data_IF_336389789070
#
_entry.id   IF_336389789070
#
_cell.length_a   1.000
_cell.length_b   1.000
_cell.length_c   1.000
_cell.angle_alpha   90.00
_cell.angle_beta   90.00
_cell.angle_gamma   90.00
#
_symmetry.space_group_name_H-M   'P 1'
#
loop_
_entity.id
_entity.type
_entity.pdbx_description
1 polymer ?
#
# COMPACT_ATOMS: atom_id res chain seq x y z
N UNK A 1 -12.30 -51.43 -8.75
CA UNK A 1 -12.99 -50.33 -8.45
C UNK A 1 -12.05 -49.96 -7.73
N UNK A 2 -11.72 -50.12 -6.73
CA UNK A 2 -10.87 -49.53 -5.10
C UNK A 2 -9.45 -48.68 -6.18
N UNK A 3 -8.83 -49.19 -7.09
CA UNK A 3 -7.77 -48.81 -7.89
C UNK A 3 -7.75 -47.37 -8.43
N UNK A 4 -9.33 -47.35 -9.35
CA UNK A 4 -9.90 -46.63 -10.26
C UNK A 4 -9.79 -45.59 -9.19
N UNK A 5 -10.86 -45.20 -8.14
CA UNK A 5 -11.22 -44.78 -6.89
C UNK A 5 -9.81 -43.32 -6.61
N UNK A 6 -8.69 -44.08 -6.75
CA UNK A 6 -7.36 -43.80 -5.89
C UNK A 6 -7.14 -43.22 -6.90
N UNK A 7 -7.02 -43.33 -8.45
CA UNK A 7 -6.60 -42.60 -9.34
C UNK A 7 -7.16 -41.43 -9.70
N UNK A 8 -8.76 -41.77 -9.30
CA UNK A 8 -9.89 -40.12 -9.64
C UNK A 8 -9.36 -39.25 -8.75
N UNK A 9 -8.80 -39.77 -7.20
CA UNK A 9 -8.74 -39.00 -6.16
C UNK A 9 -7.03 -38.13 -6.65
N UNK A 10 -6.56 -38.56 -7.14
CA UNK A 10 -5.08 -38.33 -7.53
C UNK A 10 -4.96 -37.25 -8.26
N UNK A 11 -5.55 -37.36 -9.46
CA UNK A 11 -6.13 -36.49 -10.93
C UNK A 11 -6.63 -35.38 -9.82
N UNK A 12 -8.01 -35.45 -9.18
CA UNK A 12 -8.48 -34.58 -8.41
C UNK A 12 -7.47 -33.53 -7.51
N UNK A 13 -6.69 -34.15 -6.69
CA UNK A 13 -5.27 -33.77 -6.33
C UNK A 13 -4.76 -32.49 -7.13
N UNK A 14 -4.26 -33.30 -8.03
CA UNK A 14 -3.42 -32.78 -8.86
C UNK A 14 -3.83 -31.51 -9.42
N UNK A 15 -5.13 -31.62 -9.83
CA UNK A 15 -5.99 -30.09 -10.79
C UNK A 15 -6.10 -29.10 -9.50
N UNK A 16 -6.20 -29.74 -8.00
CA UNK A 16 -6.46 -28.50 -6.83
C UNK A 16 -5.42 -28.04 -6.70
N UNK A 17 -4.08 -28.82 -6.64
CA UNK A 17 -2.67 -28.29 -6.82
C UNK A 17 -2.46 -27.19 -7.68
N UNK A 18 -2.66 -27.32 -9.00
CA UNK A 18 -2.35 -26.87 -10.14
C UNK A 18 -2.89 -25.20 -9.80
N UNK A 19 -4.75 -25.27 -9.56
CA UNK A 19 -5.15 -23.92 -9.83
C UNK A 19 -4.93 -23.06 -8.57
N UNK A 20 -4.40 -24.18 -7.23
CA UNK A 20 -3.36 -22.99 -6.23
C UNK A 20 -2.28 -22.67 -6.33
N UNK A 21 -1.53 -23.30 -6.96
CA UNK A 21 -0.21 -22.98 -7.20
C UNK A 21 -0.16 -21.81 -8.65
N UNK A 22 -1.11 -22.00 -9.48
CA UNK A 22 -1.18 -21.01 -10.76
C UNK A 22 -1.73 -19.52 -10.48
N UNK A 23 -2.74 -19.96 -9.62
CA UNK A 23 -3.71 -18.34 -8.39
C UNK A 23 -2.38 -17.48 -7.96
N UNK A 24 -1.65 -18.39 -7.02
CA UNK A 24 -0.82 -17.93 -6.10
C UNK A 24 0.44 -16.97 -6.59
N UNK A 25 0.68 -17.78 -8.13
CA UNK A 25 1.86 -17.27 -9.03
C UNK A 25 1.22 -16.09 -9.49
N UNK A 26 -0.09 -16.17 -9.85
CA UNK A 26 -0.79 -14.43 -10.55
C UNK A 26 -1.14 -13.33 -9.70
N UNK A 27 -1.65 -13.90 -8.23
CA UNK A 27 -1.69 -12.98 -7.58
C UNK A 27 0.07 -12.41 -7.09
N UNK A 28 1.31 -13.49 -7.00
CA UNK A 28 2.51 -12.86 -6.66
C UNK A 28 3.19 -11.48 -7.80
N UNK A 29 2.63 -11.76 -9.06
CA UNK A 29 2.84 -11.14 -9.45
C UNK A 29 1.73 -9.84 -9.86
N UNK A 30 0.43 -9.71 -9.34
CA UNK A 30 -0.25 -8.62 -9.13
C UNK A 30 0.45 -7.78 -8.11
N UNK A 31 0.65 -8.28 -7.48
CA UNK A 31 1.19 -7.72 -5.63
C UNK A 31 2.77 -7.08 -6.06
N UNK A 32 3.42 -7.81 -7.21
CA UNK A 32 4.69 -7.24 -7.57
C UNK A 32 4.79 -5.43 -8.18
N UNK A 33 3.08 -5.92 -8.91
CA UNK A 33 2.58 -4.79 -9.99
C UNK A 33 2.64 -3.82 -9.24
N UNK A 34 1.61 -3.62 -8.20
CA UNK A 34 0.81 -2.79 -7.06
C UNK A 34 2.34 -2.25 -6.24
N UNK A 35 3.09 -2.90 -6.28
CA UNK A 35 4.02 -2.80 -4.97
C UNK A 35 5.62 -2.17 -5.35
N UNK A 36 5.39 -1.77 -6.46
CA UNK A 36 7.20 -1.48 -7.04
C UNK A 36 6.44 -0.41 -8.65
N UNK A 37 5.75 0.27 -8.94
CA UNK A 37 5.34 0.99 -9.67
C UNK A 37 3.89 1.88 -9.28
N UNK A 38 3.92 3.21 -9.02
CA UNK A 38 2.82 3.96 -8.50
C UNK A 38 2.65 4.22 -10.24
N UNK A 39 2.97 4.23 -11.16
CA UNK A 39 1.84 4.29 -12.10
C UNK A 39 1.23 3.00 -13.07
N UNK A 40 1.40 1.90 -12.82
CA UNK A 40 0.88 0.58 -12.71
C UNK A 40 -0.23 0.74 -12.08
N UNK A 41 0.25 0.89 -10.74
CA UNK A 41 -1.02 0.70 -9.43
C UNK A 41 -2.34 1.68 -9.78
N UNK A 42 -1.92 2.77 -10.56
CA UNK A 42 -2.89 3.71 -11.45
C UNK A 42 -3.81 3.42 -11.76
N UNK A 43 -2.82 3.26 -13.12
CA UNK A 43 -3.68 2.49 -14.11
C UNK A 43 -4.54 0.80 -14.12
N UNK A 44 -3.67 -0.15 -12.87
CA UNK A 44 -5.01 -0.94 -12.42
C UNK A 44 -6.03 -0.46 -12.05
N UNK A 45 -5.59 0.60 -11.08
CA UNK A 45 -7.19 1.05 -10.50
C UNK A 45 -8.27 2.13 -11.26
N UNK A 46 -7.57 2.11 -12.46
CA UNK A 46 -8.31 2.90 -14.18
C UNK A 46 -9.04 2.06 -14.62
N UNK A 47 -8.36 0.88 -14.63
CA UNK A 47 -8.83 -0.62 -15.23
C UNK A 47 -9.66 -1.33 -14.83
N UNK A 48 -9.46 -1.55 -13.67
CA UNK A 48 -10.38 -2.50 -12.60
C UNK A 48 -10.29 -2.06 -11.68
N UNK A 49 -10.95 -1.44 -10.58
CA UNK A 49 -10.87 -0.96 -9.23
C UNK A 49 -11.48 -2.20 -8.36
N UNK A 50 -12.47 -2.83 -8.57
CA UNK A 50 -13.12 -3.68 -7.87
C UNK A 50 -12.06 -5.34 -7.70
N UNK A 51 -11.69 -5.31 -9.21
CA UNK A 51 -10.34 -6.29 -8.18
C UNK A 51 -9.36 -5.75 -8.33
N UNK A 52 -9.00 -5.08 -8.21
CA UNK A 52 -7.69 -4.15 -7.71
C UNK A 52 -8.29 -4.22 -5.97
N UNK A 53 -9.07 -3.93 -5.43
CA UNK A 53 -10.07 -4.14 -4.40
C UNK A 53 -9.66 -5.33 -3.62
N UNK A 54 -10.65 -5.92 -4.19
CA UNK A 54 -10.68 -7.36 -4.17
C UNK A 54 -9.52 -8.08 -3.71
N UNK A 55 -8.12 -7.85 -4.23
CA UNK A 55 -7.14 -8.48 -4.04
C UNK A 55 -6.31 -7.87 -2.60
N UNK A 56 -6.56 -6.90 -2.58
CA UNK A 56 -6.08 -6.03 -1.23
C UNK A 56 -5.96 -6.31 0.02
N UNK A 57 -7.51 -7.46 0.12
CA UNK A 57 -6.95 -8.51 1.81
C UNK A 57 -5.60 -9.13 1.60
N UNK A 58 -4.94 -9.32 0.32
CA UNK A 58 -3.84 -10.31 0.39
C UNK A 58 -2.38 -9.72 1.02
N UNK A 59 -2.68 -8.57 0.26
CA UNK A 59 -1.65 -7.33 0.85
C UNK A 59 -1.64 -7.21 2.43
N UNK A 60 -2.70 -7.14 2.60
CA UNK A 60 -3.28 -6.83 4.31
C UNK A 60 -2.48 -7.59 5.46
N UNK A 61 -2.15 -9.10 4.34
CA UNK A 61 -1.71 -10.03 5.53
C UNK A 61 -0.22 -9.98 6.17
N UNK A 62 0.35 -8.45 5.68
CA UNK A 62 1.76 -8.18 6.07
C UNK A 62 1.93 -6.48 6.30
N UNK A 63 2.51 -6.09 7.87
CA UNK A 63 2.28 -5.01 7.58
C UNK A 63 3.20 -4.35 6.73
N UNK A 64 3.96 -4.42 6.58
CA UNK A 64 5.16 -3.95 5.50
C UNK A 64 4.41 -3.72 4.04
N UNK A 65 3.60 -4.67 3.74
CA UNK A 65 3.66 -4.49 2.01
C UNK A 65 2.17 -3.70 2.45
N UNK A 66 1.22 -3.60 3.11
CA UNK A 66 0.25 -2.27 3.67
C UNK A 66 1.15 -0.91 3.77
N UNK A 67 1.84 -1.10 4.19
CA UNK A 67 2.60 0.54 4.00
C UNK A 67 3.58 0.87 2.49
N UNK A 68 4.08 -0.45 2.40
CA UNK A 68 4.47 -0.48 0.76
C UNK A 68 3.49 0.49 0.00
N UNK A 69 2.40 -0.20 -0.29
CA UNK A 69 1.31 0.09 -1.01
C UNK A 69 0.85 1.39 -0.54
N UNK A 70 0.55 2.14 0.23
CA UNK A 70 0.52 3.11 0.96
C UNK A 70 1.68 4.31 0.43
N UNK A 71 2.96 3.61 0.43
CA UNK A 71 3.72 4.75 -0.37
C UNK A 71 4.29 4.70 -1.57
N UNK A 72 3.47 4.10 -2.32
CA UNK A 72 3.34 4.04 -4.08
C UNK A 72 2.61 5.00 -4.11
N UNK A 73 1.32 4.70 -3.46
CA UNK A 73 0.09 5.96 -3.83
C UNK A 73 0.46 7.46 -2.89
N UNK A 74 1.20 7.54 -2.28
CA UNK A 74 1.80 8.75 -2.07
C UNK A 74 2.62 8.98 -3.17
N UNK A 75 3.56 7.90 -3.45
CA UNK A 75 4.72 8.65 -5.00
C UNK A 75 3.88 9.08 -5.81
N UNK A 76 2.79 8.19 -6.42
CA UNK A 76 1.46 9.27 -7.24
C UNK A 76 0.87 10.12 -7.20
N UNK A 77 0.14 10.50 -5.57
CA UNK A 77 -0.62 11.21 -4.97
C UNK A 77 0.33 12.97 -5.06
N UNK A 78 1.46 12.59 -5.00
CA UNK A 78 2.87 13.89 -5.21
C UNK A 78 3.41 13.54 -6.14
N UNK A 79 2.99 13.21 -7.44
CA UNK A 79 3.85 13.62 -8.57
C UNK A 79 3.46 14.69 -9.63
N UNK A 80 3.89 15.43 -10.48
CA UNK A 80 3.49 16.37 -11.05
C UNK A 80 2.57 16.22 -12.42
N UNK A 81 1.88 14.68 -12.11
CA UNK A 81 1.20 14.65 -13.79
C UNK A 81 -0.09 14.36 -13.10
N UNK A 82 -0.39 13.98 -11.87
CA UNK A 82 -1.64 13.46 -11.17
C UNK A 82 -3.17 14.37 -11.60
N UNK A 83 -4.09 13.99 -12.01
CA UNK A 83 -5.48 14.98 -11.90
C UNK A 83 -6.36 14.69 -11.09
N UNK A 84 -7.33 15.26 -11.00
CA UNK A 84 -8.82 15.92 -9.80
C UNK A 84 -9.25 14.30 -9.85
N UNK A 85 -9.33 13.62 -10.67
CA UNK A 85 -10.07 12.54 -10.90
C UNK A 85 -9.22 11.57 -10.49
N UNK A 86 -8.19 10.96 -10.72
CA UNK A 86 -7.26 10.41 -10.40
C UNK A 86 -6.77 10.41 -8.86
N UNK A 87 -6.53 11.90 -8.02
CA UNK A 87 -6.53 11.92 -6.95
C UNK A 87 -7.84 11.14 -6.02
N UNK A 88 -9.13 11.45 -6.83
CA UNK A 88 -10.23 10.90 -6.03
C UNK A 88 -10.07 9.58 -6.31
N UNK A 89 -9.54 8.62 -6.81
CA UNK A 89 -9.42 7.21 -7.00
C UNK A 89 -8.33 6.89 -6.42
N UNK A 90 -7.43 7.74 -6.44
CA UNK A 90 -6.17 6.88 -5.31
C UNK A 90 -6.77 6.87 -3.85
N UNK A 91 -7.29 8.31 -3.56
CA UNK A 91 -7.57 8.18 -2.20
C UNK A 91 -8.51 7.30 -1.61
N UNK A 92 -9.38 7.32 -2.85
CA UNK A 92 -10.83 6.27 -1.86
C UNK A 92 -10.08 5.24 -2.10
N UNK A 93 -8.97 4.66 -3.09
CA UNK A 93 -8.62 3.24 -2.61
C UNK A 93 -7.54 3.05 -1.15
N UNK A 94 -6.50 4.27 -1.21
CA UNK A 94 -5.94 4.27 0.00
C UNK A 94 -6.29 4.16 1.44
N UNK A 95 -7.97 5.15 1.47
CA UNK A 95 -8.68 4.23 2.58
C UNK A 95 -9.21 2.81 2.85
N UNK A 96 -9.23 2.22 1.87
CA UNK A 96 -9.46 0.64 2.36
C UNK A 96 -8.06 0.11 3.39
N UNK A 97 -6.80 1.13 3.28
CA UNK A 97 -5.67 0.48 4.55
C UNK A 97 -5.68 1.16 5.48
N UNK A 98 -6.85 2.03 5.89
CA UNK A 98 -7.25 2.64 7.05
C UNK A 98 -7.99 2.20 7.62
N UNK A 99 -7.77 2.41 9.44
CA UNK A 99 -8.76 1.48 10.22
C UNK A 99 -9.96 2.53 10.73
N UNK A 100 -10.70 1.84 11.28
CA UNK A 100 -12.07 2.14 11.20
C UNK A 100 -12.30 4.04 12.14
N UNK A 101 -11.54 3.90 13.11
CA UNK A 101 -11.54 4.88 13.88
C UNK A 101 -10.51 6.03 12.83
N UNK A 102 -9.44 6.13 12.15
CA UNK A 102 -9.02 6.97 11.37
C UNK A 102 -9.61 7.63 10.69
N UNK A 103 -10.49 6.61 9.84
CA UNK A 103 -11.56 6.89 9.04
C UNK A 103 -12.87 7.66 9.77
N UNK A 104 -13.72 7.54 10.90
CA UNK A 104 -14.57 8.07 11.44
C UNK A 104 -14.20 9.49 11.66
N UNK A 105 -12.93 9.52 11.92
CA UNK A 105 -12.24 10.95 12.25
C UNK A 105 -11.79 11.80 10.96
N UNK A 106 -11.45 11.13 10.14
CA UNK A 106 -11.62 11.95 9.35
C UNK A 106 -12.54 11.46 7.87
N UNK A 107 -13.83 12.39 7.73
CA UNK A 107 -14.76 11.76 6.50
C UNK A 107 -14.13 12.56 5.47
N UNK A 108 -14.69 11.59 3.95
CA UNK A 108 -13.69 11.14 2.50
C UNK A 108 -13.90 13.06 2.54
N UNK A 109 -15.11 13.76 2.30
CA UNK A 109 -15.53 14.52 1.50
C UNK A 109 -14.25 15.97 2.33
N UNK A 110 -14.28 16.01 3.68
CA UNK A 110 -12.88 16.91 4.19
C UNK A 110 -11.81 16.08 4.02
N UNK A 111 -11.56 15.13 3.80
CA UNK A 111 -10.26 14.27 3.68
C UNK A 111 -9.54 15.18 2.18
N UNK A 112 -10.83 14.77 1.01
CA UNK A 112 -10.35 14.97 -0.27
C UNK A 112 -10.37 16.33 -0.29
N UNK A 113 -10.79 17.37 0.36
CA UNK A 113 -11.00 19.12 -0.10
C UNK A 113 -9.10 19.02 0.74
N UNK A 114 -8.75 18.59 1.87
CA UNK A 114 -7.53 19.21 2.58
C UNK A 114 -6.42 18.73 1.42
N UNK A 115 -6.45 17.49 0.75
CA UNK A 115 -5.25 16.75 0.37
C UNK A 115 -4.99 17.30 -1.43
N UNK A 116 -6.46 17.54 -1.84
CA UNK A 116 -6.51 18.45 -3.35
C UNK A 116 -6.08 19.82 -2.75
N UNK A 117 -6.23 20.53 -1.97
CA UNK A 117 -5.68 21.86 -1.96
C UNK A 117 -3.47 21.60 -1.19
N UNK A 118 -3.85 20.81 -0.58
CA UNK A 118 -1.79 19.75 -0.57
C UNK A 118 -0.79 19.97 -1.39
N UNK A 119 -1.75 18.94 -2.34
CA UNK A 119 -1.05 18.14 -3.70
C UNK A 119 -1.03 19.64 -4.95
N UNK A 120 -1.84 20.57 -4.83
CA UNK A 120 -1.57 21.37 -5.64
C UNK A 120 -1.09 22.27 -5.15
N UNK A 121 -0.77 22.72 -4.18
CA UNK A 121 0.55 23.74 -3.48
C UNK A 121 2.10 22.76 -3.86
N UNK A 122 1.85 21.75 -3.71
CA UNK A 122 2.95 20.77 -3.98
C UNK A 122 3.39 21.25 -5.38
N UNK A 123 2.10 21.06 -6.50
CA UNK A 123 2.73 21.23 -7.64
C UNK A 123 2.97 22.53 -8.22
N UNK A 124 2.10 23.59 -7.74
CA UNK A 124 2.75 24.78 -8.12
C UNK A 124 4.14 25.24 -6.91
N UNK A 125 4.67 24.82 -5.98
CA UNK A 125 5.61 25.16 -5.82
C UNK A 125 6.79 24.02 -6.47
N UNK A 126 6.56 23.14 -7.41
CA UNK A 126 7.50 22.16 -7.97
C UNK A 126 7.99 21.08 -7.23
N UNK A 127 7.79 20.70 -6.13
CA UNK A 127 7.65 19.26 -4.86
C UNK A 127 7.15 18.31 -5.04
N UNK A 128 7.44 17.32 -5.65
CA UNK A 128 7.35 16.13 -5.34
C UNK A 128 7.88 14.95 -4.73
N UNK A 129 7.93 14.04 -4.50
CA UNK A 129 8.01 12.53 -4.00
C UNK A 129 8.81 12.10 -5.17
N UNK A 130 10.15 11.58 -5.20
CA UNK A 130 11.20 11.01 -5.91
C UNK A 130 11.41 9.77 -5.87
N UNK A 131 10.94 9.27 -4.50
CA UNK A 131 11.30 8.12 -3.68
C UNK A 131 11.21 8.14 -2.47
N UNK A 132 11.59 6.83 -1.56
CA UNK A 132 11.02 6.11 -0.79
C UNK A 132 11.79 5.39 -0.08
N UNK A 133 11.94 5.10 1.19
CA UNK A 133 12.79 4.07 2.57
C UNK A 133 12.18 4.01 3.47
N UNK A 134 12.21 2.43 4.03
CA UNK A 134 11.59 2.65 5.35
C UNK A 134 12.70 1.83 6.24
N UNK A 135 12.63 2.28 7.39
CA UNK A 135 13.48 1.56 8.37
C UNK A 135 12.69 0.69 9.03
N UNK A 136 12.94 -0.73 8.69
CA UNK A 136 12.62 -2.27 8.97
C UNK A 136 12.99 -2.04 10.18
N UNK A 137 12.69 -2.43 11.40
CA UNK A 137 13.43 -2.96 13.14
C UNK A 137 12.34 -4.02 13.42
N UNK A 138 13.34 -5.14 13.30
CA UNK A 138 12.48 -6.39 14.02
C UNK A 138 11.89 -6.37 15.53
N UNK A 139 12.17 -5.11 15.77
CA UNK A 139 11.52 -4.90 17.56
C UNK A 139 10.51 -4.12 17.33
N UNK A 140 9.68 -3.95 16.21
CA UNK A 140 9.12 -2.79 16.10
C UNK A 140 7.38 -2.86 16.64
N UNK A 141 7.40 -4.73 16.58
CA UNK A 141 5.78 -5.22 16.49
C UNK A 141 5.68 -5.57 17.89
N UNK A 142 4.50 -4.91 18.34
CA UNK A 142 4.01 -5.13 20.21
C UNK A 142 2.69 -5.74 19.67
N UNK A 143 2.44 -7.41 20.52
CA UNK A 143 1.20 -7.58 20.31
C UNK A 143 0.16 -7.53 18.50
N UNK A 144 -0.50 -7.08 18.43
CA UNK A 144 -1.32 -6.26 17.21
C UNK A 144 -1.35 -5.10 16.50
N UNK A 145 0.21 -4.53 17.02
CA UNK A 145 0.64 -3.01 16.87
C UNK A 145 2.29 -3.47 15.93
N UNK A 146 2.26 -2.34 14.90
CA UNK A 146 3.62 -2.71 14.33
C UNK A 146 3.57 -0.91 13.36
N UNK A 147 5.08 -0.63 14.21
CA UNK A 147 5.58 0.83 13.92
C UNK A 147 6.44 0.65 12.90
N UNK A 148 6.88 1.60 11.99
CA UNK A 148 7.43 1.73 10.75
C UNK A 148 7.47 2.96 10.63
N UNK A 149 9.07 3.49 10.49
CA UNK A 149 9.29 4.70 9.82
C UNK A 149 9.52 4.42 8.05
N UNK A 150 9.45 5.82 8.13
CA UNK A 150 9.53 6.08 6.18
C UNK A 150 9.89 7.40 6.23
N UNK A 151 11.10 7.17 5.33
CA UNK A 151 11.71 8.75 4.61
C UNK A 151 10.75 8.53 3.03
N UNK A 152 10.24 10.00 2.85
CA UNK A 152 10.34 10.40 1.61
C UNK A 152 11.41 11.42 1.00
N UNK A 153 11.68 10.66 0.35
CA UNK A 153 12.59 11.94 -0.69
C UNK A 153 12.04 12.77 -1.75
N UNK A 154 12.42 13.94 -1.68
CA UNK A 154 11.69 15.11 -2.05
C UNK A 154 12.64 15.81 -3.33
N UNK A 155 12.25 15.89 -4.32
CA UNK A 155 13.34 16.40 -5.93
C UNK A 155 13.52 18.07 -5.65
N UNK A 156 13.65 18.38 -4.42
CA UNK A 156 13.75 19.36 -3.59
C UNK A 156 15.68 19.21 -3.08
N UNK A 157 16.56 19.87 -3.43
CA UNK A 157 17.70 19.99 -3.15
C UNK A 157 18.22 20.57 -1.69
N UNK A 158 18.49 20.40 -0.65
CA UNK A 158 19.00 20.66 0.43
C UNK A 158 18.06 20.16 1.80
N UNK A 159 18.39 20.53 3.50
CA UNK A 159 17.64 20.22 4.36
C UNK A 159 16.23 20.18 4.65
N UNK A 160 15.68 20.71 3.35
CA UNK A 160 14.16 20.20 3.29
C UNK A 160 13.69 18.87 2.29
N UNK A 161 14.79 18.41 2.22
CA UNK A 161 14.53 17.43 0.82
C UNK A 161 14.05 16.03 1.11
N UNK A 162 13.88 16.15 2.11
CA UNK A 162 13.07 14.50 3.07
C UNK A 162 11.98 14.47 4.20
N UNK A 163 11.25 14.19 3.83
CA UNK A 163 9.84 13.74 5.17
C UNK A 163 10.04 12.56 5.93
N UNK A 164 10.43 12.57 7.22
CA UNK A 164 10.41 11.37 7.99
C UNK A 164 8.84 11.38 8.83
N UNK A 165 8.53 9.97 8.53
CA UNK A 165 7.09 9.76 9.39
C UNK A 165 7.04 8.76 10.05
N UNK A 166 6.51 8.16 11.01
CA UNK A 166 6.38 7.03 11.23
C UNK A 166 4.73 6.61 11.78
N UNK A 167 4.50 5.38 11.09
CA UNK A 167 3.47 5.12 10.75
C UNK A 167 2.91 4.25 11.63
N UNK A 168 1.85 3.81 12.57
CA UNK A 168 1.08 2.83 13.20
C UNK A 168 0.20 1.87 12.71
N UNK A 169 0.48 0.80 12.39
CA UNK A 169 -0.70 0.00 11.65
C UNK A 169 -0.84 -0.91 12.66
N UNK A 170 -2.19 -1.28 12.99
CA UNK A 170 -3.09 -2.62 13.81
C UNK A 170 -3.48 -3.41 13.12
N UNK A 171 -3.78 -4.81 13.79
CA UNK A 171 -4.34 -5.84 12.85
C UNK A 171 -5.64 -5.60 13.24
N UNK A 172 -6.56 -5.80 12.57
CA UNK A 172 -7.93 -6.19 12.61
C UNK A 172 -8.59 -7.35 11.50
N UNK A 173 -9.05 -8.37 12.47
CA UNK A 173 -9.32 -9.81 11.74
C UNK A 173 -8.38 -10.07 10.81
N UNK A 174 -6.91 -10.68 11.38
CA UNK A 174 -5.98 -11.32 10.68
C UNK A 174 -5.26 -10.36 9.16
N UNK A 175 -5.86 -9.18 9.38
CA UNK A 175 -5.54 -7.88 8.19
C UNK A 175 -4.84 -6.90 9.40
N UNK A 176 -3.95 -6.13 8.34
CA UNK A 176 -3.10 -4.72 8.77
C UNK A 176 -4.05 -3.71 8.37
N UNK A 177 -4.11 -2.60 8.71
CA UNK A 177 -4.32 -1.20 8.71
C UNK A 177 -3.83 -0.23 9.50
N UNK A 178 -3.94 0.86 8.70
CA UNK A 178 -3.12 2.36 8.94
C UNK A 178 -4.12 2.61 9.92
N UNK A 179 -3.57 2.84 11.22
CA UNK A 179 -4.17 3.70 12.40
C UNK A 179 -4.03 5.11 12.22
N UNK A 180 -2.44 5.55 11.91
CA UNK A 180 -2.36 6.79 11.77
C UNK A 180 -1.03 7.08 11.76
N UNK A 181 0.09 8.05 11.77
CA UNK A 181 0.89 8.72 11.57
C UNK A 181 1.80 9.61 11.65
N UNK A 182 2.69 10.15 12.49
CA UNK A 182 3.33 11.28 12.60
C UNK A 182 5.00 11.60 12.59
N UNK A 183 5.41 12.97 12.14
CA UNK A 183 6.52 13.60 12.08
C UNK A 183 7.71 12.75 13.11
N UNK A 184 8.53 12.58 12.49
CA UNK A 184 9.80 11.21 13.24
C UNK A 184 10.83 12.12 13.15
N UNK A 185 11.65 11.87 13.74
CA UNK A 185 13.26 12.87 14.07
C UNK A 185 13.55 11.69 12.74
N UNK A 186 14.90 12.54 11.97
CA UNK A 186 15.55 11.93 10.85
C UNK A 186 16.55 10.59 11.63
N UNK A 187 16.38 9.59 10.68
CA UNK A 187 16.58 8.03 11.43
C UNK A 187 17.75 7.56 9.81
N UNK A 188 18.28 6.84 10.21
CA UNK A 188 19.28 5.93 9.12
C UNK A 188 18.44 5.08 8.17
N UNK A 189 18.37 4.66 7.16
CA UNK A 189 18.00 3.49 6.36
C UNK A 189 19.08 3.01 6.28
N UNK A 190 19.34 1.31 6.95
CA UNK A 190 20.52 0.88 6.86
C UNK A 190 19.80 -0.31 6.09
N UNK A 191 20.91 -0.02 4.75
CA UNK A 191 20.53 -1.09 3.54
C UNK A 191 20.70 -2.61 4.10
N UNK A 192 20.11 -3.54 3.78
CA UNK A 192 20.46 -4.88 3.80
C UNK A 192 21.25 -5.59 2.83
#
# INVERSE_FOLDING_TARGET
MRKFIAVLILMILGILLFVTFSNKTSQDRFDKSLLSNSDRLLKNLEEDYDNTVNKLSDLQKAPEQVLELNNEIMQKLYSDDVDDAEIDLLINFQRKLYDDELLANNPIETHLEKIKEEIKNYKENGTKIIGYDTQKNDDNKIDDMFFIKVVYYLNNVGPKGEIYEEYLLVKDQELWKIKGWQKTEEFIVVGD
#
